data_IF_401489741754
#
_entry.id   IF_401489741754
#
_cell.length_a   1.000
_cell.length_b   1.000
_cell.length_c   1.000
_cell.angle_alpha   90.00
_cell.angle_beta   90.00
_cell.angle_gamma   90.00
#
_symmetry.space_group_name_H-M   'P 1'
#
loop_
_entity.id
_entity.type
_entity.pdbx_description
1 polymer ?
#
# COMPACT_ATOMS: atom_id res chain seq x y z
N UNK A 1 16.67 28.86 69.02
CA UNK A 1 17.30 27.37 68.43
C UNK A 1 16.27 27.14 67.01
N UNK A 2 16.58 27.41 66.17
CA UNK A 2 16.05 26.99 65.11
C UNK A 2 15.22 25.60 64.57
N UNK A 3 13.97 25.67 63.42
CA UNK A 3 13.86 24.32 62.53
C UNK A 3 12.51 24.62 62.48
N UNK A 4 12.08 24.84 61.24
CA UNK A 4 12.45 24.09 60.42
C UNK A 4 10.78 23.18 60.37
N UNK A 5 9.58 23.01 59.23
CA UNK A 5 9.71 22.64 57.71
C UNK A 5 8.83 22.59 57.27
N UNK A 6 8.59 22.80 55.87
CA UNK A 6 6.94 23.11 55.07
C UNK A 6 6.90 21.70 54.89
N UNK A 7 5.41 21.21 54.28
CA UNK A 7 5.42 19.72 53.41
C UNK A 7 3.86 20.14 52.88
N UNK A 8 4.28 21.09 51.59
CA UNK A 8 2.93 20.77 50.38
C UNK A 8 3.19 19.50 49.45
N UNK A 9 2.22 18.76 49.81
CA UNK A 9 1.77 17.54 49.31
C UNK A 9 1.48 17.76 47.80
N UNK A 10 2.19 17.07 46.62
CA UNK A 10 1.79 17.13 45.46
C UNK A 10 0.62 16.11 45.22
N UNK A 11 -0.73 16.91 44.74
CA UNK A 11 -1.62 16.14 44.26
C UNK A 11 -1.73 15.37 43.02
N UNK A 12 -0.65 13.95 42.98
CA UNK A 12 -1.04 13.58 41.40
C UNK A 12 -2.45 13.53 41.02
N UNK A 13 -2.76 14.72 40.15
CA UNK A 13 -3.69 14.48 39.24
C UNK A 13 -3.90 13.55 38.36
N UNK A 14 -4.45 12.72 38.94
CA UNK A 14 -4.70 11.27 37.75
C UNK A 14 -5.46 11.92 36.87
N UNK A 15 -4.75 11.53 35.22
CA UNK A 15 -5.04 12.16 34.20
C UNK A 15 -4.78 10.73 33.71
N UNK A 16 -6.83 10.45 33.78
CA UNK A 16 -7.00 9.28 32.89
C UNK A 16 -7.08 9.22 31.68
N UNK A 17 -6.15 9.15 30.73
CA UNK A 17 -6.32 8.77 29.40
C UNK A 17 -7.39 8.15 28.97
N UNK A 18 -7.86 8.95 28.58
CA UNK A 18 -9.13 8.32 27.64
C UNK A 18 -8.76 7.78 26.72
N UNK A 19 -9.40 6.31 26.47
CA UNK A 19 -8.86 5.52 25.82
C UNK A 19 -10.03 5.63 24.63
N UNK A 20 -10.12 6.69 24.07
CA UNK A 20 -10.87 7.32 22.99
C UNK A 20 -10.82 7.16 21.48
N UNK A 21 -9.83 6.52 20.84
CA UNK A 21 -9.27 6.51 19.80
C UNK A 21 -9.55 5.11 18.83
N UNK A 22 -10.41 4.25 19.57
CA UNK A 22 -10.67 3.15 19.00
C UNK A 22 -11.96 3.73 17.78
N UNK A 23 -12.62 4.54 17.87
CA UNK A 23 -13.87 4.26 16.40
C UNK A 23 -12.92 4.99 15.64
N UNK A 24 -12.15 5.90 16.14
CA UNK A 24 -11.45 6.84 14.74
C UNK A 24 -10.67 5.59 14.15
N UNK A 25 -9.99 5.11 14.36
CA UNK A 25 -9.16 3.79 13.63
C UNK A 25 -9.39 2.93 12.88
N UNK A 26 -10.64 2.36 13.54
CA UNK A 26 -11.83 1.39 12.63
C UNK A 26 -12.60 2.00 11.39
N UNK A 27 -13.19 3.24 11.85
CA UNK A 27 -13.51 4.06 10.61
C UNK A 27 -12.81 4.24 9.13
N UNK A 28 -11.02 4.55 9.72
CA UNK A 28 -10.30 4.82 8.48
C UNK A 28 -9.96 3.50 7.86
N UNK A 29 -9.65 2.10 8.58
CA UNK A 29 -9.56 1.03 8.30
C UNK A 29 -10.51 0.62 7.12
N UNK A 30 -11.59 0.92 7.64
CA UNK A 30 -13.03 0.60 7.02
C UNK A 30 -12.73 1.52 5.20
N UNK A 31 -12.58 2.78 5.53
CA UNK A 31 -12.67 3.51 4.07
C UNK A 31 -10.98 3.04 3.31
N UNK A 32 -10.05 2.35 4.36
CA UNK A 32 -9.18 2.04 3.17
C UNK A 32 -9.44 0.73 2.57
N UNK A 33 -10.00 0.12 3.15
CA UNK A 33 -10.99 -1.34 2.43
C UNK A 33 -11.75 -0.76 0.67
N UNK A 34 -12.41 -0.20 1.78
CA UNK A 34 -13.52 0.21 0.75
C UNK A 34 -13.09 1.49 -0.36
N UNK A 35 -11.59 2.19 -0.25
CA UNK A 35 -11.31 2.87 -1.60
C UNK A 35 -10.42 1.82 -2.62
N UNK A 36 -9.79 0.46 -1.51
CA UNK A 36 -9.66 -0.68 -2.95
C UNK A 36 -10.08 -0.99 -3.16
N UNK A 37 -11.09 -1.65 -3.08
CA UNK A 37 -12.52 -2.21 -3.73
C UNK A 37 -12.56 -1.04 -4.70
N UNK A 38 -12.99 -0.01 -4.63
CA UNK A 38 -13.28 1.36 -6.00
C UNK A 38 -12.44 1.25 -7.12
N UNK A 39 -11.23 0.79 -5.98
CA UNK A 39 -9.91 1.36 -7.22
C UNK A 39 -9.71 -0.34 -7.94
N UNK A 40 -10.30 -1.70 -7.73
CA UNK A 40 -10.55 -2.49 -8.38
C UNK A 40 -11.61 -2.42 -9.51
N UNK A 41 -12.96 -1.92 -9.41
CA UNK A 41 -14.13 -1.86 -10.10
C UNK A 41 -13.80 -0.46 -10.97
N UNK A 42 -12.90 0.28 -10.98
CA UNK A 42 -12.47 1.55 -12.06
C UNK A 42 -11.28 1.09 -13.10
N UNK A 43 -10.20 -0.08 -12.04
CA UNK A 43 -9.47 -0.99 -12.81
C UNK A 43 -10.43 -1.65 -14.16
N UNK A 44 -10.93 -2.44 -13.19
CA UNK A 44 -11.80 -3.36 -14.46
C UNK A 44 -12.87 -2.31 -15.51
N UNK A 45 -13.52 -1.99 -15.14
CA UNK A 45 -13.95 -0.76 -15.86
C UNK A 45 -13.10 -0.49 -17.03
N UNK A 46 -11.82 0.03 -16.46
CA UNK A 46 -10.97 0.87 -17.19
C UNK A 46 -10.25 -0.40 -18.56
N UNK A 47 -10.00 -1.49 -17.88
CA UNK A 47 -10.03 -2.55 -19.17
C UNK A 47 -11.20 -2.77 -19.78
N UNK A 48 -12.42 -3.01 -19.56
CA UNK A 48 -13.03 -3.27 -20.52
C UNK A 48 -13.51 -2.53 -21.66
N UNK A 49 -13.17 -0.99 -21.33
CA UNK A 49 -13.52 -0.20 -21.88
C UNK A 49 -12.54 0.17 -22.96
N UNK A 50 -10.93 -0.25 -22.68
CA UNK A 50 -9.89 -0.06 -23.65
C UNK A 50 -10.11 -1.50 -24.42
N UNK A 51 -10.20 -2.41 -23.93
CA UNK A 51 -10.57 -3.76 -24.60
C UNK A 51 -11.28 -3.99 -25.76
N UNK A 52 -11.91 -3.21 -25.57
CA UNK A 52 -13.56 -3.03 -26.32
C UNK A 52 -14.36 -4.66 -26.04
N UNK A 53 -14.40 -4.67 -25.05
CA UNK A 53 -15.21 -5.53 -24.70
C UNK A 53 -16.39 -5.98 -25.62
N UNK A 54 -16.83 -7.25 -26.05
CA UNK A 54 -18.14 -7.32 -26.39
C UNK A 54 -18.97 -8.26 -26.34
N UNK A 55 -20.48 -8.44 -26.03
CA UNK A 55 -21.46 -8.76 -25.85
C UNK A 55 -20.82 -10.95 -26.07
N UNK A 56 -20.50 -10.77 -27.24
CA UNK A 56 -19.98 -12.31 -27.32
C UNK A 56 -18.29 -12.82 -26.41
N UNK A 57 -18.19 -12.09 -25.67
CA UNK A 57 -16.82 -12.07 -24.87
C UNK A 57 -17.28 -11.99 -23.59
N UNK A 58 -18.31 -11.71 -23.28
CA UNK A 58 -19.35 -11.04 -21.60
C UNK A 58 -18.19 -11.94 -20.86
N UNK A 59 -18.83 -13.62 -21.03
CA UNK A 59 -18.74 -14.51 -20.03
C UNK A 59 -17.20 -14.75 -19.87
N UNK A 60 -16.42 -14.51 -20.70
CA UNK A 60 -14.33 -14.55 -20.66
C UNK A 60 -14.13 -13.35 -19.65
N UNK A 61 -14.63 -12.35 -20.26
CA UNK A 61 -14.92 -11.06 -19.14
C UNK A 61 -15.19 -11.09 -18.00
N UNK A 62 -16.08 -11.62 -17.55
CA UNK A 62 -16.54 -11.74 -16.17
C UNK A 62 -15.92 -12.63 -15.33
N UNK A 63 -15.41 -13.81 -15.85
CA UNK A 63 -14.48 -14.50 -15.13
C UNK A 63 -12.84 -14.07 -14.57
N UNK A 64 -12.42 -13.12 -15.78
CA UNK A 64 -11.55 -12.40 -15.70
C UNK A 64 -11.73 -11.51 -14.33
N UNK A 65 -12.74 -10.38 -14.46
CA UNK A 65 -12.96 -9.38 -13.45
C UNK A 65 -12.97 -9.64 -12.04
N UNK A 66 -13.78 -10.95 -12.22
CA UNK A 66 -14.30 -11.95 -10.97
C UNK A 66 -12.81 -12.13 -10.14
N UNK A 67 -11.97 -12.74 -11.12
CA UNK A 67 -10.94 -13.10 -10.84
C UNK A 67 -9.86 -12.06 -9.90
N UNK A 68 -10.15 -10.75 -10.50
CA UNK A 68 -9.26 -9.75 -9.91
C UNK A 68 -10.00 -9.23 -8.63
N UNK A 69 -11.45 -9.21 -8.58
CA UNK A 69 -12.05 -9.10 -7.21
C UNK A 69 -11.59 -10.08 -6.09
N UNK A 70 -11.57 -11.24 -6.04
CA UNK A 70 -11.42 -11.80 -5.69
C UNK A 70 -10.15 -12.08 -5.13
N UNK A 71 -9.06 -11.99 -5.74
CA UNK A 71 -7.57 -11.42 -5.49
C UNK A 71 -7.26 -10.36 -4.63
N UNK A 72 -8.01 -9.34 -5.27
CA UNK A 72 -8.04 -8.52 -4.33
C UNK A 72 -8.54 -8.24 -3.15
N UNK A 73 -10.00 -9.23 -2.59
CA UNK A 73 -10.22 -9.63 -1.40
C UNK A 73 -9.38 -10.44 -0.54
N UNK A 74 -9.11 -11.28 -1.45
CA UNK A 74 -8.32 -12.41 -0.13
C UNK A 74 -6.78 -11.83 -0.21
N UNK A 75 -6.22 -10.47 -0.85
CA UNK A 75 -5.35 -9.79 -0.54
C UNK A 75 -5.34 -8.20 0.35
N UNK A 76 -6.57 -8.09 0.64
CA UNK A 76 -6.76 -7.44 1.32
C UNK A 76 -7.06 -8.05 2.85
N UNK A 77 -7.86 -9.25 2.73
CA UNK A 77 -7.78 -9.87 4.21
C UNK A 77 -6.87 -10.60 4.79
N UNK A 78 -5.77 -10.75 3.75
CA UNK A 78 -4.32 -11.28 4.27
C UNK A 78 -3.42 -9.94 5.23
N UNK A 79 -3.60 -8.75 4.34
CA UNK A 79 -2.77 -7.69 4.60
C UNK A 79 -3.32 -7.05 6.17
N UNK A 80 -4.44 -7.02 6.20
CA UNK A 80 -5.53 -6.73 7.52
C UNK A 80 -5.23 -7.45 8.16
N UNK A 81 -5.30 -8.98 8.48
CA UNK A 81 -4.76 -10.15 9.66
C UNK A 81 -3.45 -9.52 9.67
N UNK A 82 -2.35 -9.45 9.29
CA UNK A 82 -1.13 -9.30 9.25
C UNK A 82 -1.23 -7.99 10.23
N UNK A 83 -1.71 -7.33 9.97
CA UNK A 83 -1.19 -5.84 10.04
C UNK A 83 -2.06 -5.60 11.61
N UNK A 84 -2.88 -6.52 11.78
CA UNK A 84 -3.75 -6.70 13.22
C UNK A 84 -2.39 -7.69 14.21
N UNK A 85 -1.82 -8.97 14.21
CA UNK A 85 -1.21 -9.73 14.03
C UNK A 85 0.70 -9.10 14.57
N UNK A 86 1.16 -8.49 13.77
CA UNK A 86 2.50 -7.92 13.30
C UNK A 86 2.99 -7.60 14.91
N UNK A 87 2.18 -6.83 15.54
CA UNK A 87 2.43 -6.23 16.80
C UNK A 87 3.00 -7.34 17.87
N UNK A 88 2.73 -8.34 17.80
CA UNK A 88 2.75 -9.47 18.66
C UNK A 88 3.88 -10.60 18.07
N UNK A 89 3.63 -10.48 17.27
CA UNK A 89 4.94 -11.69 16.35
C UNK A 89 6.36 -11.55 16.73
N UNK A 90 6.80 -12.58 17.08
CA UNK A 90 8.36 -12.45 17.34
C UNK A 90 9.56 -12.33 15.95
N UNK A 91 10.53 -12.31 15.32
CA UNK A 91 11.20 -12.19 14.30
C UNK A 91 10.82 -13.18 13.39
N UNK A 92 10.82 -14.64 13.46
CA UNK A 92 10.31 -15.85 13.13
C UNK A 92 9.53 -15.60 12.30
N UNK A 93 8.28 -15.42 13.98
CA UNK A 93 6.98 -15.34 12.93
C UNK A 93 6.40 -14.33 11.99
N UNK A 94 7.29 -13.30 12.08
CA UNK A 94 6.84 -11.99 10.49
C UNK A 94 7.59 -12.12 9.81
N UNK A 95 8.98 -13.30 9.42
CA UNK A 95 9.21 -13.21 8.46
C UNK A 95 8.27 -14.60 7.82
N UNK A 96 8.00 -15.42 8.71
CA UNK A 96 6.72 -16.41 7.96
C UNK A 96 5.62 -15.74 7.29
N UNK A 97 5.05 -14.82 8.11
CA UNK A 97 4.09 -14.06 8.04
C UNK A 97 4.32 -13.43 6.25
N UNK A 98 5.58 -12.87 6.31
CA UNK A 98 5.81 -12.31 4.93
C UNK A 98 6.06 -13.14 3.78
N UNK A 99 6.66 -14.25 4.18
CA UNK A 99 6.59 -15.86 2.87
C UNK A 99 5.37 -16.15 2.63
N UNK A 100 4.30 -16.48 3.47
CA UNK A 100 2.46 -16.02 3.55
C UNK A 100 2.35 -15.13 2.24
N UNK A 101 2.45 -14.45 2.65
CA UNK A 101 1.74 -13.00 1.94
C UNK A 101 2.15 -12.74 0.54
N UNK A 102 3.50 -13.50 0.18
CA UNK A 102 4.46 -13.81 -1.07
C UNK A 102 4.23 -14.72 -1.65
N UNK A 103 3.55 -15.37 -1.17
CA UNK A 103 2.81 -16.98 -1.39
C UNK A 103 1.17 -16.69 -1.96
N UNK A 104 0.92 -16.53 -1.25
CA UNK A 104 -0.74 -15.62 -1.41
C UNK A 104 -0.69 -14.52 -2.93
N UNK A 105 0.78 -13.79 -2.98
CA UNK A 105 0.55 -12.92 -4.50
C UNK A 105 0.68 -13.90 -5.91
N UNK A 106 2.07 -14.77 -5.55
CA UNK A 106 2.08 -15.76 -6.41
C UNK A 106 0.84 -16.49 -7.13
N UNK A 107 0.34 -16.99 -6.24
CA UNK A 107 -1.39 -17.61 -6.08
C UNK A 107 -2.34 -16.83 -7.25
N UNK A 108 -2.55 -15.87 -6.46
CA UNK A 108 -3.05 -14.80 -7.27
C UNK A 108 -2.98 -14.25 -8.16
N UNK A 109 -1.35 -14.00 -9.19
CA UNK A 109 -0.66 -14.01 -10.30
C UNK A 109 -1.09 -15.32 -10.65
N UNK A 110 -0.82 -16.18 -10.66
CA UNK A 110 -1.10 -17.69 -11.48
C UNK A 110 -2.93 -17.85 -11.77
N UNK A 111 -3.78 -17.57 -10.98
CA UNK A 111 -5.18 -17.60 -11.00
C UNK A 111 -5.22 -16.21 -12.10
N UNK A 112 -5.11 -14.91 -12.27
CA UNK A 112 -5.14 -14.04 -13.07
C UNK A 112 -4.33 -14.36 -14.51
N UNK A 113 -3.56 -14.65 -14.70
CA UNK A 113 -3.43 -15.54 -15.54
C UNK A 113 -3.37 -16.48 -16.38
N UNK A 114 -3.92 -17.61 -15.58
CA UNK A 114 -5.37 -18.74 -16.18
C UNK A 114 -6.29 -17.80 -17.00
N UNK A 115 -7.18 -17.06 -16.02
CA UNK A 115 -8.11 -16.18 -16.56
C UNK A 115 -7.74 -15.03 -17.87
N UNK A 116 -6.82 -14.74 -17.74
CA UNK A 116 -5.76 -14.04 -19.01
C UNK A 116 -5.69 -14.60 -19.87
N UNK A 117 -6.05 -15.57 -20.09
CA UNK A 117 -5.16 -16.88 -21.46
C UNK A 117 -6.59 -16.73 -21.92
N UNK A 118 -7.38 -17.19 -20.85
CA UNK A 118 -9.42 -17.39 -21.26
C UNK A 118 -9.74 -16.63 -22.28
N UNK A 119 -9.22 -15.09 -21.50
CA UNK A 119 -9.85 -13.97 -22.19
C UNK A 119 -9.32 -13.54 -23.36
N UNK A 120 -7.85 -13.85 -23.38
CA UNK A 120 -7.26 -13.60 -24.84
C UNK A 120 -7.38 -14.35 -25.64
N UNK A 121 -7.89 -15.84 -25.71
CA UNK A 121 -8.09 -16.99 -26.47
C UNK A 121 -9.54 -16.44 -27.49
N UNK A 122 -10.36 -15.19 -26.55
CA UNK A 122 -11.77 -14.98 -26.99
C UNK A 122 -11.39 -13.54 -28.20
N UNK A 123 -10.40 -12.92 -27.65
CA UNK A 123 -10.01 -11.50 -28.14
C UNK A 123 -10.44 -11.80 -29.59
N UNK A 124 -10.13 -10.46 -30.51
CA UNK A 124 -9.80 -10.41 -31.79
C UNK A 124 -8.26 -9.74 -31.97
N UNK A 125 -7.77 -9.82 -33.31
CA UNK A 125 -6.20 -9.35 -33.13
C UNK A 125 -6.44 -8.36 -32.94
N UNK A 126 -7.02 -7.03 -33.21
CA UNK A 126 -6.99 -6.08 -32.70
C UNK A 126 -7.17 -5.65 -31.21
N UNK A 127 -7.86 -6.38 -30.71
CA UNK A 127 -7.74 -6.26 -28.83
C UNK A 127 -6.49 -7.24 -28.58
N UNK A 128 -6.49 -8.21 -28.71
CA UNK A 128 -5.12 -8.60 -28.52
C UNK A 128 -3.85 -7.54 -28.79
N UNK A 129 -3.82 -7.33 -29.89
CA UNK A 129 -2.56 -5.67 -29.55
C UNK A 129 -2.98 -4.73 -29.17
N UNK A 130 -4.54 -4.32 -28.34
CA UNK A 130 -4.20 -3.01 -27.49
C UNK A 130 -4.12 -3.95 -26.29
N UNK A 131 -4.34 -5.05 -26.02
CA UNK A 131 -3.91 -6.14 -24.95
C UNK A 131 -2.26 -5.86 -24.32
N UNK A 132 -1.59 -6.70 -25.34
CA UNK A 132 -0.45 -6.25 -26.03
C UNK A 132 0.40 -5.18 -25.53
N UNK A 133 0.29 -4.04 -25.94
CA UNK A 133 0.93 -2.69 -25.98
C UNK A 133 0.40 -1.94 -24.72
N UNK A 134 -0.45 -2.70 -23.86
CA UNK A 134 -1.22 -2.50 -22.48
C UNK A 134 -0.10 -3.25 -20.95
N UNK A 135 0.73 -4.33 -21.77
CA UNK A 135 1.87 -5.06 -21.11
C UNK A 135 3.20 -4.35 -21.49
N UNK A 136 3.29 -4.06 -22.27
CA UNK A 136 4.38 -3.66 -22.73
C UNK A 136 4.88 -2.36 -22.29
N UNK A 137 3.37 -1.22 -21.92
CA UNK A 137 4.05 -0.14 -21.64
C UNK A 137 3.70 0.08 -20.23
N UNK A 138 3.11 -0.59 -19.43
CA UNK A 138 3.28 -0.92 -18.22
C UNK A 138 4.42 -1.03 -17.80
N UNK A 139 5.58 -0.95 -18.18
CA UNK A 139 6.71 -1.07 -17.30
C UNK A 139 7.70 0.07 -18.02
N UNK A 140 7.10 0.98 -18.42
CA UNK A 140 7.99 2.28 -19.32
C UNK A 140 7.27 3.58 -18.24
N UNK A 141 5.94 3.05 -17.86
CA UNK A 141 5.59 4.31 -16.62
C UNK A 141 6.06 4.99 -15.74
N UNK A 142 6.79 3.86 -14.79
CA UNK A 142 7.42 3.89 -13.37
C UNK A 142 8.80 4.20 -13.31
N UNK A 143 9.28 4.86 -14.62
CA UNK A 143 10.84 5.36 -15.06
C UNK A 143 11.22 6.75 -14.77
N UNK A 144 10.30 7.52 -15.06
CA UNK A 144 9.99 9.12 -15.00
C UNK A 144 9.89 9.87 -13.26
N UNK A 145 10.19 9.21 -12.81
CA UNK A 145 10.26 9.89 -11.60
C UNK A 145 11.51 10.88 -11.81
N UNK A 146 11.93 12.36 -12.64
CA UNK A 146 12.70 13.22 -12.52
C UNK A 146 12.60 13.41 -10.89
N UNK A 147 13.86 12.95 -10.81
CA UNK A 147 14.71 13.70 -9.69
C UNK A 147 15.01 14.86 -9.98
N UNK A 148 14.43 16.27 -9.09
CA UNK A 148 14.98 17.58 -9.34
C UNK A 148 16.23 17.13 -8.12
N UNK A 149 17.33 17.87 -8.66
CA UNK A 149 18.28 17.55 -7.70
C UNK A 149 17.97 18.76 -7.11
N UNK A 150 18.01 18.54 -5.66
CA UNK A 150 17.80 19.45 -4.04
C UNK A 150 18.90 20.56 -4.76
N UNK A 151 19.28 21.80 -4.58
CA UNK A 151 20.44 22.89 -4.42
C UNK A 151 20.85 22.31 -3.08
N UNK A 152 22.20 21.98 -3.03
CA UNK A 152 23.08 21.76 -1.91
C UNK A 152 23.16 23.59 -1.87
N UNK A 153 23.04 23.52 0.07
CA UNK A 153 23.14 24.90 0.69
C UNK A 153 24.64 25.20 -0.07
N UNK A 154 25.08 26.14 -0.03
CA UNK A 154 26.78 26.49 -0.36
C UNK A 154 27.36 26.36 1.24
N UNK A 155 28.38 25.63 1.22
CA UNK A 155 29.38 25.60 1.89
C UNK A 155 30.10 26.95 2.89
N UNK A 156 29.99 27.29 3.43
CA UNK A 156 30.01 28.52 4.33
C UNK A 156 31.74 28.02 4.97
N UNK A 157 32.39 28.63 3.71
CA UNK A 157 34.06 28.52 4.07
C UNK A 157 34.20 30.22 4.82
N UNK A 158 34.63 30.14 6.13
CA UNK A 158 35.42 31.17 6.33
C UNK A 158 36.82 30.22 7.01
N UNK A 159 37.87 30.44 6.42
CA UNK A 159 39.45 30.55 7.07
C UNK A 159 38.85 32.18 7.48
N UNK A 160 39.26 32.25 8.98
CA UNK A 160 40.39 33.64 9.14
C UNK A 160 41.26 33.26 10.66
N UNK A 161 42.29 33.49 10.55
CA UNK A 161 43.28 33.22 11.16
C UNK A 161 43.77 34.58 12.56
N UNK A 162 44.34 33.77 13.61
CA UNK A 162 44.97 34.74 14.62
C UNK A 162 45.15 35.90 14.14
N UNK A 163 45.33 36.64 15.81
CA UNK A 163 46.00 36.20 17.18
C UNK A 163 45.77 37.00 18.38
N UNK A 164 46.04 36.73 19.23
CA UNK A 164 47.43 37.17 20.23
C UNK A 164 47.26 36.49 21.59
N UNK A 165 48.77 37.18 21.75
CA UNK A 165 48.95 36.46 23.09
C UNK A 165 48.13 37.34 24.55
N UNK A 166 48.81 36.58 25.63
CA UNK A 166 49.20 37.14 27.03
C UNK A 166 49.98 35.92 27.95
#
# INVERSE_FOLDING_TARGET
MLALATLTAPVWAQQAATASDAPAKASAATHHAQKRADAVEQRISDLHAQLKITDQQSKAWDAFAQTMRDNAKKAADAFRDRAQKLPSMNADEAMKSYAALTQLHAENMQKLSAAMSDLYAVLSSDQKQIADEMYRNGDTRKHKMTHKPKPAAPASSTSSATPASH
#
